data_IF_350021945093
#
_entry.id   IF_350021945093
#
_cell.length_a   1.000
_cell.length_b   1.000
_cell.length_c   1.000
_cell.angle_alpha   90.00
_cell.angle_beta   90.00
_cell.angle_gamma   90.00
#
_symmetry.space_group_name_H-M   'P 1'
#
loop_
_entity.id
_entity.type
_entity.pdbx_description
1 polymer ?
#
# COMPACT_ATOMS: atom_id res chain seq x y z
N UNK A 1 5.40 -34.63 4.51
CA UNK A 1 6.97 -34.43 4.36
C UNK A 1 7.44 -33.40 5.28
N UNK A 2 8.90 -33.29 5.94
CA UNK A 2 9.74 -32.36 6.63
C UNK A 2 9.60 -31.41 5.19
N UNK A 3 9.68 -31.56 3.70
CA UNK A 3 9.84 -30.59 2.61
C UNK A 3 8.50 -29.91 2.97
N UNK A 4 7.18 -30.18 2.96
CA UNK A 4 6.33 -29.69 3.03
C UNK A 4 5.88 -28.17 4.18
N UNK A 5 6.33 -28.86 5.16
CA UNK A 5 6.80 -28.17 6.45
C UNK A 5 7.59 -27.12 6.41
N UNK A 6 8.78 -27.31 5.99
CA UNK A 6 9.62 -26.01 5.66
C UNK A 6 8.72 -25.05 4.05
N UNK A 7 7.85 -25.43 3.16
CA UNK A 7 7.55 -24.71 2.30
C UNK A 7 6.60 -23.85 2.84
N UNK A 8 5.44 -23.95 3.66
CA UNK A 8 4.55 -23.65 4.18
C UNK A 8 5.05 -22.62 5.31
N UNK A 9 6.18 -22.64 6.03
CA UNK A 9 6.44 -22.02 6.89
C UNK A 9 7.45 -20.62 6.04
N UNK A 10 8.06 -21.03 5.09
CA UNK A 10 8.87 -20.07 4.31
C UNK A 10 7.51 -19.14 3.89
N UNK A 11 6.58 -19.76 3.00
CA UNK A 11 5.53 -18.84 2.68
C UNK A 11 4.63 -17.95 3.90
N UNK A 12 5.06 -18.78 4.86
CA UNK A 12 3.93 -17.66 6.35
C UNK A 12 5.31 -16.94 6.70
N UNK A 13 6.40 -16.95 6.04
CA UNK A 13 7.10 -15.90 6.64
C UNK A 13 7.15 -14.77 5.73
N UNK A 14 7.43 -14.97 4.24
CA UNK A 14 6.81 -14.38 3.46
C UNK A 14 5.50 -13.80 3.23
N UNK A 15 4.72 -14.16 3.77
CA UNK A 15 3.55 -13.30 4.16
C UNK A 15 3.49 -12.34 5.11
N UNK A 16 4.06 -12.67 6.03
CA UNK A 16 4.41 -12.00 7.17
C UNK A 16 5.57 -10.57 6.68
N UNK A 17 6.07 -10.95 6.13
CA UNK A 17 7.19 -9.73 5.91
C UNK A 17 6.30 -9.02 4.90
N UNK A 18 5.35 -9.12 3.98
CA UNK A 18 5.27 -8.30 2.88
C UNK A 18 3.80 -7.86 2.96
N UNK A 19 2.43 -8.87 3.59
CA UNK A 19 1.32 -8.79 3.44
C UNK A 19 1.03 -8.47 5.07
N UNK A 20 1.70 -8.45 6.15
CA UNK A 20 1.60 -7.66 7.23
C UNK A 20 0.88 -8.79 7.94
N UNK A 21 1.25 -10.51 7.62
CA UNK A 21 0.31 -11.33 8.36
C UNK A 21 0.88 -11.53 9.95
N UNK A 22 0.36 -12.35 10.71
CA UNK A 22 1.30 -12.81 12.20
C UNK A 22 2.64 -13.56 11.56
N UNK A 23 3.21 -13.26 12.73
CA UNK A 23 4.85 -14.26 12.58
C UNK A 23 5.18 -15.29 12.81
N UNK A 24 5.57 -16.01 11.93
CA UNK A 24 5.66 -17.97 12.26
C UNK A 24 6.01 -17.99 13.42
N UNK A 25 6.05 -19.43 13.89
CA UNK A 25 6.10 -19.73 15.39
C UNK A 25 7.74 -19.95 14.91
N UNK A 26 8.20 -19.55 16.25
CA UNK A 26 10.48 -19.19 16.41
C UNK A 26 10.92 -18.33 15.92
N UNK A 27 9.84 -17.35 14.93
CA UNK A 27 10.20 -16.04 14.91
C UNK A 27 10.34 -14.59 15.04
N UNK A 28 11.25 -14.03 15.23
CA UNK A 28 10.78 -12.65 16.60
C UNK A 28 9.96 -12.25 15.49
N UNK A 29 8.71 -11.56 16.15
CA UNK A 29 8.44 -10.73 15.74
C UNK A 29 8.71 -8.61 15.37
N UNK A 30 9.58 -8.79 16.53
CA UNK A 30 10.21 -7.45 16.59
C UNK A 30 10.90 -6.88 15.23
N UNK A 31 12.05 -8.51 15.35
CA UNK A 31 13.05 -8.34 14.14
C UNK A 31 11.92 -8.23 12.65
N UNK A 32 11.21 -9.04 12.62
CA UNK A 32 10.34 -9.22 11.24
C UNK A 32 9.52 -7.69 11.30
N UNK A 33 8.97 -7.09 12.24
CA UNK A 33 8.48 -5.37 11.82
C UNK A 33 9.70 -4.84 11.54
N UNK A 34 10.43 -4.80 11.50
CA UNK A 34 11.94 -4.22 11.35
C UNK A 34 11.98 -4.36 9.89
N UNK A 35 12.51 -5.58 9.37
CA UNK A 35 12.11 -6.04 7.88
C UNK A 35 11.09 -5.33 7.31
N UNK A 36 10.13 -6.05 7.70
CA UNK A 36 9.05 -5.55 6.75
C UNK A 36 8.51 -3.82 6.64
N UNK A 37 8.80 -3.07 7.80
CA UNK A 37 9.57 -1.60 7.79
C UNK A 37 10.56 -1.15 6.56
N UNK A 38 11.62 -2.30 6.12
CA UNK A 38 12.85 -1.43 5.41
C UNK A 38 12.40 -1.86 3.94
N UNK A 39 11.34 -3.39 3.40
CA UNK A 39 10.91 -3.58 2.66
C UNK A 39 9.49 -2.52 2.06
N UNK A 40 8.90 -1.87 2.86
CA UNK A 40 8.04 -0.84 2.80
C UNK A 40 8.69 0.27 2.26
N UNK A 41 10.02 0.59 2.86
CA UNK A 41 10.77 1.52 2.73
C UNK A 41 11.49 1.68 1.46
N UNK A 42 11.95 0.78 0.62
CA UNK A 42 12.59 0.37 -0.33
C UNK A 42 11.14 0.34 -1.55
N UNK A 43 10.33 -0.29 -1.48
CA UNK A 43 9.27 0.23 -1.96
C UNK A 43 8.33 1.82 -2.46
N UNK A 44 8.67 2.18 -1.50
CA UNK A 44 8.49 3.68 -1.83
C UNK A 44 9.64 4.38 -2.78
N UNK A 45 10.30 4.13 -2.04
CA UNK A 45 11.55 4.40 -2.95
C UNK A 45 11.73 4.15 -4.50
N UNK A 46 11.44 3.43 -4.60
CA UNK A 46 11.12 2.86 -6.05
C UNK A 46 9.82 3.06 -6.76
N UNK A 47 8.89 2.86 -5.43
CA UNK A 47 7.49 4.59 -6.44
C UNK A 47 7.90 5.70 -6.84
N UNK A 48 8.53 6.61 -6.05
CA UNK A 48 8.87 7.82 -6.22
C UNK A 48 9.39 7.60 -7.11
N UNK A 49 10.83 6.60 -7.92
CA UNK A 49 11.00 6.80 -8.89
C UNK A 49 10.11 6.97 -10.43
N UNK A 50 9.46 5.82 -10.19
CA UNK A 50 8.34 5.35 -11.07
C UNK A 50 7.51 6.25 -11.56
N UNK A 51 7.04 7.58 -10.30
CA UNK A 51 5.71 8.34 -10.02
C UNK A 51 6.76 9.24 -9.18
N UNK A 52 7.46 9.98 -10.06
CA UNK A 52 8.08 11.13 -9.32
C UNK A 52 6.95 12.14 -8.60
N UNK A 53 6.00 12.74 -9.69
CA UNK A 53 5.12 13.50 -8.80
C UNK A 53 4.44 12.82 -8.06
N UNK A 54 4.45 12.08 -7.43
CA UNK A 54 3.78 11.64 -6.53
C UNK A 54 4.04 12.26 -4.59
N UNK A 55 5.69 11.94 -4.41
CA UNK A 55 6.59 12.64 -3.64
C UNK A 55 5.84 14.88 -4.03
N UNK A 56 6.51 15.10 -5.04
CA UNK A 56 5.81 16.12 -5.09
C UNK A 56 4.45 16.77 -4.69
N UNK A 57 3.61 15.82 -4.93
CA UNK A 57 1.98 16.49 -4.48
C UNK A 57 2.17 16.20 -3.52
N UNK A 58 2.56 15.30 -2.77
CA UNK A 58 2.18 14.63 -1.24
C UNK A 58 3.33 15.65 -0.62
N UNK A 59 4.69 15.73 -0.75
CA UNK A 59 5.73 16.33 0.14
C UNK A 59 6.20 15.78 1.29
N UNK A 60 6.75 16.28 2.55
CA UNK A 60 7.01 15.58 3.37
C UNK A 60 6.19 13.92 3.96
N UNK A 61 4.39 14.37 3.75
CA UNK A 61 4.41 13.52 3.92
C UNK A 61 3.95 12.08 3.05
N UNK A 62 4.55 12.01 2.32
CA UNK A 62 4.47 11.13 0.73
C UNK A 62 5.37 9.96 1.77
N UNK A 63 6.41 9.58 2.61
CA UNK A 63 7.11 8.60 2.93
C UNK A 63 5.78 7.92 4.22
N UNK A 64 5.46 8.92 5.12
CA UNK A 64 4.40 8.40 5.98
C UNK A 64 3.27 7.66 5.43
N UNK A 65 2.85 8.20 4.63
CA UNK A 65 1.51 7.86 4.06
C UNK A 65 1.50 6.56 3.52
N UNK A 66 3.08 6.36 2.62
CA UNK A 66 3.29 5.08 1.58
C UNK A 66 3.50 3.92 2.64
N UNK A 67 4.17 4.46 3.70
CA UNK A 67 4.79 3.03 4.97
C UNK A 67 3.31 2.82 5.18
N UNK A 68 2.41 3.78 5.42
CA UNK A 68 1.44 2.95 6.21
C UNK A 68 0.13 2.13 5.17
N UNK A 69 0.18 2.59 3.75
CA UNK A 69 -0.31 1.86 2.90
C UNK A 69 0.32 0.50 2.89
N UNK A 70 1.49 0.80 2.09
CA UNK A 70 2.29 -0.90 2.19
C UNK A 70 2.30 -1.95 3.08
N UNK A 71 2.48 -1.46 4.58
CA UNK A 71 2.77 -2.30 5.69
C UNK A 71 1.02 -3.54 6.16
N UNK A 72 0.43 -3.79 5.35
CA UNK A 72 -1.29 -4.31 5.24
C UNK A 72 -0.89 -4.53 3.26
N UNK A 73 -0.89 -4.09 2.85
CA UNK A 73 -0.58 -4.13 1.46
C UNK A 73 0.02 -5.18 0.38
N UNK A 74 0.44 -6.32 -0.03
CA UNK A 74 1.29 -6.91 -0.58
C UNK A 74 1.21 -5.98 -2.43
N UNK A 75 2.46 -6.71 -3.18
CA UNK A 75 2.18 -5.34 -4.25
C UNK A 75 1.62 -6.67 -5.20
N UNK A 76 0.95 -6.02 -5.98
CA UNK A 76 -0.02 -7.33 -6.78
C UNK A 76 0.32 -7.25 -8.23
N UNK A 77 1.05 -5.80 -8.79
CA UNK A 77 0.99 -5.78 -10.06
C UNK A 77 2.21 -4.69 -10.57
N UNK A 78 3.05 -4.69 -10.10
CA UNK A 78 4.33 -4.00 -10.23
C UNK A 78 4.14 -2.76 -10.06
N UNK A 79 5.27 -2.01 -9.61
CA UNK A 79 5.44 -0.49 -9.59
C UNK A 79 4.40 0.47 -10.00
N UNK A 80 4.11 0.60 -11.19
CA UNK A 80 3.12 1.61 -11.64
C UNK A 80 2.10 1.49 -11.27
N UNK A 81 1.80 -0.05 -11.22
CA UNK A 81 0.46 -0.54 -10.01
C UNK A 81 0.44 -0.01 -9.15
N UNK A 82 1.65 -0.33 -8.09
CA UNK A 82 1.63 -0.06 -6.73
C UNK A 82 1.35 1.79 -6.88
N UNK A 83 1.74 2.40 -7.37
CA UNK A 83 1.68 4.08 -7.75
C UNK A 83 0.12 4.24 -7.46
N UNK A 84 -0.67 3.53 -8.06
CA UNK A 84 -1.74 4.36 -8.56
C UNK A 84 -2.93 3.72 -7.82
N UNK A 85 -2.26 2.47 -7.12
CA UNK A 85 -3.17 1.86 -5.67
C UNK A 85 -2.68 2.70 -4.38
N UNK A 86 -1.35 3.52 -4.24
CA UNK A 86 -1.35 4.12 -3.41
C UNK A 86 -2.19 5.30 -3.39
N UNK A 87 -2.05 5.95 -4.51
CA UNK A 87 -3.05 7.43 -5.26
C UNK A 87 -4.39 7.20 -4.66
N UNK A 88 -4.81 6.02 -4.93
CA UNK A 88 -6.33 5.58 -5.12
C UNK A 88 -6.66 5.40 -3.37
N UNK A 89 -5.75 4.78 -2.65
CA UNK A 89 -5.81 4.64 -1.18
C UNK A 89 -5.56 6.07 -0.62
N UNK A 90 -5.36 6.84 -1.01
CA UNK A 90 -4.66 8.21 -0.02
C UNK A 90 -5.87 9.05 -0.55
N UNK A 91 -6.57 9.13 -1.83
CA UNK A 91 -7.61 9.54 -2.09
C UNK A 91 -9.07 9.25 -1.50
N UNK A 92 -8.95 7.93 -1.27
CA UNK A 92 -10.18 7.34 -0.56
C UNK A 92 -10.38 7.78 1.18
N UNK A 93 -8.82 7.70 2.14
CA UNK A 93 -9.02 8.03 2.95
C UNK A 93 -9.54 9.29 3.23
N UNK A 94 -9.54 10.58 2.71
CA UNK A 94 -9.67 11.89 2.29
C UNK A 94 -8.58 12.53 2.03
N UNK A 95 -7.81 12.19 1.67
CA UNK A 95 -6.83 12.32 0.81
C UNK A 95 -5.41 13.44 1.82
N UNK A 96 -4.64 14.67 0.59
CA UNK A 96 -4.02 15.43 1.36
C UNK A 96 -4.73 16.50 2.02
N UNK A 97 -4.18 16.86 3.57
CA UNK A 97 -4.76 18.09 3.82
C UNK A 97 -5.07 19.21 2.99
N UNK A 98 -4.00 19.55 1.75
CA UNK A 98 -4.16 20.62 1.04
C UNK A 98 -5.30 20.56 0.15
N UNK A 99 -5.77 20.97 -0.15
CA UNK A 99 -6.71 21.21 -1.20
C UNK A 99 -6.39 21.31 -2.68
N UNK A 100 -5.40 22.01 -2.73
CA UNK A 100 -4.45 22.03 -4.52
C UNK A 100 -3.76 20.66 -4.28
N UNK A 101 -3.08 20.71 -3.26
CA UNK A 101 -2.12 18.85 -3.50
C UNK A 101 -3.10 17.59 -3.81
N UNK A 102 -4.69 17.56 -3.14
CA UNK A 102 -5.69 16.77 -3.40
C UNK A 102 -5.74 16.99 -4.64
N UNK A 103 -6.50 17.58 -5.52
CA UNK A 103 -6.88 18.44 -6.77
C UNK A 103 -5.25 17.34 -7.94
N UNK A 104 -4.06 17.85 -7.59
CA UNK A 104 -3.45 17.48 -8.01
C UNK A 104 -3.35 15.67 -8.63
N UNK A 105 -3.18 15.47 -6.90
CA UNK A 105 -3.26 14.02 -7.17
C UNK A 105 -4.61 13.36 -7.93
N UNK A 106 -5.80 14.03 -7.85
CA UNK A 106 -6.97 13.50 -8.17
C UNK A 106 -6.39 13.45 -9.46
N UNK A 107 -6.33 14.71 -10.31
CA UNK A 107 -5.65 14.59 -11.54
C UNK A 107 -4.75 13.38 -12.10
N UNK A 108 -3.62 13.30 -11.42
CA UNK A 108 -2.98 12.56 -12.13
C UNK A 108 -3.28 11.03 -11.76
N UNK A 109 -3.80 10.56 -10.78
CA UNK A 109 -4.25 9.39 -10.56
C UNK A 109 -5.41 9.01 -11.65
N UNK A 110 -6.53 10.04 -11.99
CA UNK A 110 -7.39 9.79 -12.96
C UNK A 110 -6.53 9.66 -14.86
N UNK A 111 -5.71 10.77 -14.94
CA UNK A 111 -5.11 10.40 -15.99
C UNK A 111 -4.38 9.23 -16.26
N UNK A 112 -3.73 8.68 -15.19
CA UNK A 112 -3.01 7.38 -15.55
C UNK A 112 -3.56 5.98 -15.06
N UNK A 113 -5.44 6.23 -14.55
CA UNK A 113 -5.84 5.10 -14.39
C UNK A 113 -6.54 4.59 -15.35
N UNK A 114 -6.72 4.81 -16.41
CA UNK A 114 -7.52 5.25 -17.64
C UNK A 114 -9.10 4.50 -17.67
N UNK A 115 -9.66 3.52 -18.52
CA UNK A 115 -10.78 3.40 -18.62
C UNK A 115 -11.31 2.29 -17.08
N UNK A 116 -10.47 2.51 -16.38
CA UNK A 116 -10.16 1.19 -15.28
C UNK A 116 -10.96 1.28 -14.00
N UNK A 117 -12.22 0.68 -13.97
CA UNK A 117 -13.29 0.45 -12.44
C UNK A 117 -12.27 0.28 -11.31
N UNK A 118 -12.32 0.69 -9.42
CA UNK A 118 -11.75 1.06 -8.56
C UNK A 118 -11.64 -0.64 -8.49
N UNK A 119 -10.56 -0.67 -7.57
CA UNK A 119 -9.91 -2.07 -7.50
C UNK A 119 -10.85 -2.80 -6.61
N UNK A 120 -10.78 -4.30 -6.63
CA UNK A 120 -11.54 -5.02 -5.63
C UNK A 120 -11.82 -4.67 -4.26
N UNK A 121 -10.57 -4.29 -3.42
CA UNK A 121 -10.17 -4.18 -2.08
C UNK A 121 -11.07 -2.91 -1.78
N UNK A 122 -10.47 -1.76 -2.44
CA UNK A 122 -10.91 -0.63 -2.64
C UNK A 122 -12.72 -0.41 -2.65
N UNK A 123 -13.34 -1.29 -3.33
CA UNK A 123 -14.76 -1.41 -3.61
C UNK A 123 -15.29 -1.45 -2.13
N UNK A 124 -14.43 -2.51 -1.62
CA UNK A 124 -15.60 -2.84 -0.25
C UNK A 124 -14.74 -2.04 1.03
N UNK A 125 -14.03 -1.15 1.22
CA UNK A 125 -13.36 -0.29 1.89
C UNK A 125 -14.89 1.13 1.80
N UNK A 126 -15.15 1.23 0.34
CA UNK A 126 -15.74 2.43 0.04
C UNK A 126 -17.64 2.30 0.02
N UNK A 127 -17.55 0.79 0.16
CA UNK A 127 -18.70 0.23 0.58
C UNK A 127 -18.64 0.32 2.26
N UNK A 128 -17.88 -0.29 2.78
CA UNK A 128 -18.09 -0.20 4.12
C UNK A 128 -17.96 1.21 5.14
N UNK A 129 -17.39 2.22 4.40
CA UNK A 129 -17.59 3.82 4.74
C UNK A 129 -19.08 4.79 4.41
N UNK A 130 -19.23 4.49 3.06
CA UNK A 130 -20.83 4.67 2.85
C UNK A 130 -21.63 4.34 4.02
N UNK A 131 -21.60 3.26 4.44
CA UNK A 131 -22.43 3.02 5.76
C UNK A 131 -22.35 3.79 6.66
N UNK A 132 -21.36 3.38 7.08
CA UNK A 132 -21.44 4.80 7.85
C UNK A 132 -21.13 6.17 8.32
N UNK A 133 -21.35 7.03 7.00
CA UNK A 133 -21.38 8.03 6.99
C UNK A 133 -22.96 7.84 6.73
N UNK A 134 -23.62 7.58 6.77
CA UNK A 134 -25.22 6.71 5.89
C UNK A 134 -26.02 7.13 7.21
N UNK A 135 -25.66 7.17 8.54
CA UNK A 135 -26.32 7.47 9.57
C UNK A 135 -26.42 8.32 10.65
#
# INVERSE_FOLDING_TARGET
GTRDRTAVAQTALLSALVAGTPAPEGFDHRRLRVQSRALAAKRADVVAKVAPELPEILGDGYRAAFLAYAGSRPMSGGYRRDALDFAEHVLIAGGPADPAARRRLTYWWQDRSGARPPGRTTRLVRAARAVLVGK
#
